data_IF_099186502510
#
_entry.id   IF_099186502510
#
_cell.length_a   1.000
_cell.length_b   1.000
_cell.length_c   1.000
_cell.angle_alpha   90.00
_cell.angle_beta   90.00
_cell.angle_gamma   90.00
#
_symmetry.space_group_name_H-M   'P 1'
#
loop_
_entity.id
_entity.type
_entity.pdbx_description
1 polymer ?
#
# COMPACT_ATOMS: atom_id res chain seq x y z
N UNK A 1 7.15 17.48 -22.78
CA UNK A 1 6.54 15.92 -22.46
C UNK A 1 6.12 15.73 -21.14
N UNK A 2 5.04 15.65 -20.58
CA UNK A 2 4.32 15.69 -19.49
C UNK A 2 4.80 14.80 -18.23
N UNK A 3 5.89 15.11 -17.62
CA UNK A 3 6.23 14.05 -16.60
C UNK A 3 5.15 13.19 -15.95
N UNK A 4 5.51 11.96 -16.35
CA UNK A 4 4.62 11.26 -15.69
C UNK A 4 4.74 10.68 -14.39
N UNK A 5 3.64 11.11 -13.18
CA UNK A 5 3.66 10.76 -12.08
C UNK A 5 4.53 9.57 -11.65
N UNK A 6 4.68 9.17 -9.86
CA UNK A 6 5.71 8.53 -9.48
C UNK A 6 5.06 7.40 -9.17
N UNK A 7 4.23 7.19 -9.28
CA UNK A 7 2.95 6.05 -9.03
C UNK A 7 2.50 5.24 -10.75
N UNK A 8 2.58 6.33 -11.86
CA UNK A 8 2.37 5.92 -13.17
C UNK A 8 2.92 4.74 -13.56
N UNK A 9 1.66 3.64 -14.09
CA UNK A 9 2.41 2.24 -14.28
C UNK A 9 2.51 1.48 -13.37
N UNK A 10 2.23 2.04 -11.93
CA UNK A 10 2.96 0.86 -11.27
C UNK A 10 1.85 0.27 -10.18
N UNK A 11 2.09 -0.96 -9.99
CA UNK A 11 1.50 -1.94 -9.43
C UNK A 11 1.35 -2.14 -7.98
N UNK A 12 0.10 -1.42 -7.33
CA UNK A 12 0.15 -1.39 -5.71
C UNK A 12 -1.26 -2.26 -5.33
N UNK A 13 -0.49 -3.27 -4.50
CA UNK A 13 -1.11 -4.07 -3.92
C UNK A 13 -1.69 -3.49 -2.11
N UNK A 14 -3.17 -3.58 -2.62
CA UNK A 14 -3.92 -3.02 -1.18
C UNK A 14 -4.37 -4.52 -0.13
N UNK A 15 -3.71 -4.58 1.03
CA UNK A 15 -3.91 -5.73 1.68
C UNK A 15 -4.69 -5.37 3.00
N UNK A 16 -5.87 -6.23 3.37
CA UNK A 16 -6.83 -6.00 4.20
C UNK A 16 -7.90 -6.47 4.44
N UNK A 17 -8.84 -5.81 4.90
CA UNK A 17 -10.30 -6.49 4.69
C UNK A 17 -10.91 -5.88 3.80
N UNK A 18 -12.27 -6.34 3.28
CA UNK A 18 -12.77 -5.97 1.68
C UNK A 18 -13.13 -4.00 2.09
N UNK A 19 -13.33 -3.36 3.25
CA UNK A 19 -13.80 -1.93 3.50
C UNK A 19 -12.80 -1.72 3.69
N UNK A 20 -11.18 -1.92 3.39
CA UNK A 20 -10.47 -0.82 3.74
C UNK A 20 -10.39 0.18 2.32
N UNK A 21 -10.36 -0.83 1.16
CA UNK A 21 -10.13 0.08 0.03
C UNK A 21 -11.79 0.09 -0.63
N UNK A 22 -12.37 1.21 -0.52
CA UNK A 22 -13.46 1.72 -0.91
C UNK A 22 -13.57 2.30 -2.13
N UNK A 23 -14.31 2.69 -3.27
CA UNK A 23 -14.25 2.59 -4.32
C UNK A 23 -13.72 3.51 -5.30
N UNK A 24 -14.11 4.97 -3.94
CA UNK A 24 -13.62 5.99 -4.04
C UNK A 24 -11.96 6.63 -4.22
N UNK A 25 -11.48 5.91 -2.92
CA UNK A 25 -10.00 5.38 -3.25
C UNK A 25 -9.41 4.85 -3.98
N UNK A 26 -9.80 3.85 -4.68
CA UNK A 26 -9.44 3.01 -5.85
C UNK A 26 -9.60 4.26 -7.07
N UNK A 27 -10.19 5.03 -7.20
CA UNK A 27 -10.92 5.65 -8.46
C UNK A 27 -9.29 7.14 -8.22
N UNK A 28 -8.91 7.46 -7.37
CA UNK A 28 -8.56 8.43 -6.62
C UNK A 28 -6.96 7.86 -6.87
N UNK A 29 -6.71 5.94 -6.56
CA UNK A 29 -5.05 6.08 -7.03
C UNK A 29 -4.98 5.80 -8.77
N UNK A 30 -5.97 5.45 -9.38
CA UNK A 30 -6.28 5.04 -10.69
C UNK A 30 -5.90 5.99 -11.58
N UNK A 31 -6.56 7.66 -11.21
CA UNK A 31 -6.37 9.27 -11.20
C UNK A 31 -4.79 9.20 -11.74
N UNK A 32 -4.03 8.56 -10.92
CA UNK A 32 -2.27 8.93 -10.85
C UNK A 32 -2.01 7.53 -11.89
N UNK A 33 -2.21 6.80 -12.21
CA UNK A 33 -2.53 6.08 -13.37
C UNK A 33 -1.48 5.13 -12.39
N UNK A 34 -2.05 4.34 -11.20
CA UNK A 34 -1.47 3.09 -10.32
C UNK A 34 -2.52 1.79 -11.39
N UNK A 35 -2.12 1.03 -10.94
CA UNK A 35 -2.70 -0.18 -11.30
C UNK A 35 -2.70 -1.03 -9.80
N UNK A 36 -3.99 -0.30 -9.14
CA UNK A 36 -4.28 -1.41 -7.84
C UNK A 36 -4.75 -2.75 -7.80
N UNK A 37 -4.27 -3.66 -7.27
CA UNK A 37 -4.82 -4.91 -6.92
C UNK A 37 -5.41 -5.14 -5.68
N UNK A 38 -6.66 -5.97 -5.00
CA UNK A 38 -7.08 -6.16 -4.13
C UNK A 38 -8.24 -5.06 -3.61
N UNK A 39 -9.15 -5.18 -2.39
CA UNK A 39 -8.16 -5.38 -1.15
C UNK A 39 -7.97 -7.02 -1.19
N UNK A 40 -6.85 -7.46 -0.78
CA UNK A 40 -6.36 -8.64 -0.29
C UNK A 40 -6.40 -9.24 1.05
N UNK A 41 -7.25 -9.92 1.17
CA UNK A 41 -6.83 -10.34 2.96
C UNK A 41 -5.72 -11.01 3.16
N UNK A 42 -5.88 -10.89 4.02
CA UNK A 42 -3.99 -10.80 4.85
C UNK A 42 -3.22 -12.38 4.38
N UNK A 43 -3.94 -13.06 4.90
CA UNK A 43 -4.39 -14.92 4.75
C UNK A 43 -4.20 -15.32 3.08
N UNK A 44 -4.73 -14.36 2.17
CA UNK A 44 -4.42 -14.58 0.30
C UNK A 44 -3.08 -13.49 0.37
N UNK A 45 -2.61 -12.62 1.15
CA UNK A 45 -1.53 -11.95 0.85
C UNK A 45 -0.45 -12.55 1.07
N UNK A 46 -0.41 -13.35 2.25
CA UNK A 46 0.82 -14.33 2.86
C UNK A 46 0.76 -15.49 2.53
N UNK A 47 0.06 -15.90 2.19
CA UNK A 47 -0.11 -17.45 0.95
C UNK A 47 0.92 -17.12 -0.67
N UNK A 48 0.45 -15.90 -1.48
CA UNK A 48 0.65 -15.24 -2.41
C UNK A 48 1.96 -14.85 -2.60
N UNK A 49 2.36 -13.83 -1.15
CA UNK A 49 3.94 -13.90 -0.96
C UNK A 49 4.61 -14.90 -1.03
N UNK A 50 4.40 -15.98 0.17
CA UNK A 50 5.12 -17.36 0.24
C UNK A 50 5.29 -17.98 -1.19
N UNK A 51 4.36 -18.13 -1.63
CA UNK A 51 4.41 -18.05 -3.39
C UNK A 51 4.66 -17.65 -4.09
N UNK A 52 5.94 -16.73 -4.10
CA UNK A 52 5.93 -15.64 -5.11
C UNK A 52 4.83 -15.31 -6.22
N UNK A 53 3.52 -15.95 -5.88
CA UNK A 53 2.49 -15.38 -6.89
C UNK A 53 1.88 -13.65 -7.03
N UNK A 54 1.88 -13.14 -5.78
CA UNK A 54 1.87 -11.55 -5.76
C UNK A 54 2.94 -11.06 -6.44
N UNK A 55 2.86 -10.71 -7.55
CA UNK A 55 3.53 -9.65 -8.50
C UNK A 55 2.88 -8.31 -7.85
N UNK A 56 3.64 -7.27 -7.71
CA UNK A 56 3.37 -5.41 -7.38
C UNK A 56 4.28 -4.80 -7.20
N UNK A 57 4.64 -3.30 -7.27
CA UNK A 57 6.02 -2.73 -7.13
C UNK A 57 5.63 -1.94 -6.20
N UNK A 58 4.53 -2.33 -5.25
CA UNK A 58 4.49 -1.70 -3.85
C UNK A 58 3.16 -1.95 -3.24
N UNK A 59 3.17 -2.00 -1.89
CA UNK A 59 1.80 -2.79 -1.27
C UNK A 59 1.63 -1.50 0.28
N UNK A 60 0.17 -1.32 0.18
CA UNK A 60 -0.24 -0.37 1.22
C UNK A 60 -1.05 -1.64 2.06
N UNK A 61 -0.54 -1.54 3.23
CA UNK A 61 -1.21 -2.67 4.20
C UNK A 61 -1.92 -1.74 5.30
N UNK A 62 -3.02 -2.42 5.74
CA UNK A 62 -4.11 -1.93 7.01
C UNK A 62 -3.25 -2.64 8.09
N UNK A 63 -3.29 -1.29 9.41
CA UNK A 63 -2.74 -1.56 10.55
C UNK A 63 -3.78 -2.10 11.60
N UNK A 64 -4.83 -2.86 10.82
CA UNK A 64 -5.40 -3.75 12.12
C UNK A 64 -5.00 -4.69 11.83
N UNK A 65 -4.21 -5.46 11.26
CA UNK A 65 -3.52 -6.67 11.00
C UNK A 65 -2.85 -7.03 12.51
N UNK A 66 -3.15 -8.16 12.60
CA UNK A 66 -2.29 -8.62 13.79
C UNK A 66 -1.48 -8.39 13.81
N UNK A 67 0.05 -8.30 14.79
CA UNK A 67 1.29 -7.67 15.04
C UNK A 67 2.36 -8.96 14.42
N UNK A 68 1.50 -10.19 14.54
CA UNK A 68 2.58 -11.54 14.30
C UNK A 68 2.71 -11.68 12.46
N UNK A 69 1.19 -10.96 12.08
CA UNK A 69 1.36 -11.20 10.47
C UNK A 69 1.83 -9.80 9.84
N UNK A 70 1.81 -8.75 10.62
CA UNK A 70 2.75 -7.76 10.20
C UNK A 70 4.31 -7.75 10.06
N UNK A 71 4.48 -8.13 11.00
CA UNK A 71 6.15 -8.86 11.36
C UNK A 71 6.25 -9.97 10.34
N UNK A 72 5.46 -10.60 9.58
CA UNK A 72 5.74 -11.81 8.72
C UNK A 72 5.96 -10.77 7.34
N UNK A 73 4.68 -10.32 7.31
CA UNK A 73 4.57 -9.72 5.85
C UNK A 73 5.66 -8.75 5.83
N UNK A 74 5.82 -7.96 6.18
CA UNK A 74 7.31 -7.03 6.38
C UNK A 74 8.66 -7.78 6.34
N UNK A 75 8.88 -8.96 6.59
CA UNK A 75 9.94 -9.78 6.46
C UNK A 75 9.46 -10.05 4.80
N UNK A 76 8.36 -10.54 4.22
CA UNK A 76 8.54 -10.96 3.13
C UNK A 76 8.69 -10.24 1.70
N UNK A 77 8.36 -8.87 2.12
CA UNK A 77 8.05 -7.65 0.94
C UNK A 77 10.03 -6.91 1.14
N UNK A 78 10.30 -7.25 2.48
CA UNK A 78 11.59 -6.86 2.79
C UNK A 78 12.72 -7.21 1.98
N UNK A 79 12.50 -8.80 2.15
CA UNK A 79 13.43 -10.16 1.40
C UNK A 79 13.23 -9.93 0.02
N UNK A 80 12.18 -8.89 -0.49
CA UNK A 80 11.92 -8.86 -2.18
C UNK A 80 12.62 -7.78 -2.57
N UNK A 81 12.47 -6.61 -1.96
CA UNK A 81 12.62 -5.38 -1.83
C UNK A 81 11.62 -4.25 -2.27
N UNK A 82 9.99 -5.21 -2.01
CA UNK A 82 8.92 -3.94 -2.29
C UNK A 82 8.56 -3.18 -1.37
N UNK A 83 8.43 -1.78 -1.94
CA UNK A 83 8.07 -0.80 -0.79
C UNK A 83 7.02 -1.38 -0.32
N UNK A 84 6.68 -0.89 0.95
CA UNK A 84 5.38 -0.77 1.64
C UNK A 84 5.21 0.24 2.73
N UNK A 85 3.58 0.53 2.61
CA UNK A 85 3.74 1.81 3.75
C UNK A 85 2.47 0.79 4.41
N UNK A 86 2.18 1.41 5.86
CA UNK A 86 0.51 1.00 6.79
C UNK A 86 0.24 2.07 6.84
N UNK A 87 -1.23 1.87 6.85
CA UNK A 87 -2.01 3.08 6.52
C UNK A 87 -3.69 2.32 7.36
N UNK A 88 -4.27 3.56 8.23
CA UNK A 88 -5.32 3.67 8.45
C UNK A 88 -6.22 3.35 7.74
N UNK A 89 -7.35 3.20 7.79
CA UNK A 89 -8.78 3.42 7.03
C UNK A 89 -9.21 5.10 7.28
N UNK A 90 -10.44 5.38 6.89
CA UNK A 90 -10.29 6.83 6.51
C UNK A 90 -11.35 7.28 7.30
N UNK A 91 -12.26 6.62 8.74
CA UNK A 91 -12.93 6.71 9.73
C UNK A 91 -11.93 6.73 10.75
N UNK A 92 -11.03 5.91 10.70
CA UNK A 92 -10.21 6.38 12.05
C UNK A 92 -9.24 7.25 12.25
N UNK A 93 -8.97 7.90 13.61
CA UNK A 93 -8.14 9.07 13.88
C UNK A 93 -7.22 8.28 14.09
N UNK A 94 -6.26 8.43 12.91
CA UNK A 94 -4.55 7.80 13.09
C UNK A 94 -4.07 8.49 14.25
N UNK A 95 -3.21 7.94 14.30
CA UNK A 95 -2.43 8.09 15.89
C UNK A 95 -1.27 9.20 14.95
N UNK A 96 -0.57 10.09 15.24
CA UNK A 96 0.14 11.35 14.70
C UNK A 96 1.58 10.62 13.95
N UNK A 97 1.56 10.58 12.72
CA UNK A 97 2.42 10.47 12.28
C UNK A 97 2.14 8.98 10.85
N UNK A 98 0.86 8.66 10.90
CA UNK A 98 0.54 7.45 10.04
C UNK A 98 0.39 7.64 8.94
N UNK A 99 0.16 6.79 8.03
CA UNK A 99 -0.86 6.96 6.71
C UNK A 99 -2.00 6.66 6.27
N UNK A 100 -3.72 7.41 6.13
CA UNK A 100 -4.47 7.38 6.01
C UNK A 100 -4.93 7.27 4.60
N UNK A 101 -5.47 6.09 4.22
CA UNK A 101 -6.13 5.39 2.88
C UNK A 101 -7.26 6.07 2.63
N UNK A 102 -6.97 7.20 2.26
CA UNK A 102 -8.47 8.06 1.51
C UNK A 102 -8.90 8.20 0.14
N UNK A 103 -9.65 8.89 -0.42
CA UNK A 103 -10.03 9.76 -1.67
C UNK A 103 -9.38 10.63 -1.95
N UNK A 104 -8.90 11.87 -0.73
CA UNK A 104 -8.08 13.05 -0.63
C UNK A 104 -6.57 13.07 -1.24
N UNK A 105 -6.72 14.06 -2.45
CA UNK A 105 -5.07 13.79 -3.23
C UNK A 105 -4.07 13.94 -1.93
N UNK A 106 -3.85 14.95 -0.82
CA UNK A 106 -2.43 15.32 -0.12
C UNK A 106 -2.44 13.75 0.10
N UNK A 107 -3.37 12.84 1.01
CA UNK A 107 -3.29 11.56 1.73
C UNK A 107 -2.51 10.22 0.70
N UNK A 108 -3.31 10.58 -0.81
CA UNK A 108 -2.48 9.15 -1.65
C UNK A 108 -1.26 10.01 -2.21
N UNK A 109 -0.92 11.03 -2.48
CA UNK A 109 0.23 12.00 -2.81
C UNK A 109 1.33 11.23 -1.52
N UNK A 110 0.97 11.82 -0.53
CA UNK A 110 1.94 11.38 0.74
C UNK A 110 2.07 10.14 0.52
N UNK A 111 1.41 9.02 0.29
CA UNK A 111 1.76 7.63 0.30
C UNK A 111 2.55 7.48 -0.81
N UNK A 112 2.57 8.07 -2.13
CA UNK A 112 2.63 7.73 -3.27
C UNK A 112 4.66 8.35 -3.05
N UNK A 113 4.49 9.31 -2.57
CA UNK A 113 5.73 10.27 -2.08
C UNK A 113 6.85 8.79 -1.58
N UNK A 114 5.77 8.10 -0.50
CA UNK A 114 6.84 7.12 0.60
C UNK A 114 6.62 5.76 -0.35
N UNK A 115 6.62 5.37 -1.14
CA UNK A 115 6.65 4.33 -1.88
C UNK A 115 6.99 4.47 -2.67
N UNK A 116 7.69 5.96 -3.54
CA UNK A 116 8.13 5.72 -4.77
C UNK A 116 9.26 7.00 -4.85
N UNK A 117 9.34 7.74 -3.64
CA UNK A 117 10.32 8.64 -3.55
C UNK A 117 11.70 8.82 -3.56
N UNK A 118 12.19 9.31 -3.99
CA UNK A 118 13.76 9.07 -4.05
C UNK A 118 14.66 9.19 -2.76
N UNK A 119 13.82 9.24 -1.99
CA UNK A 119 14.19 9.95 -0.11
C UNK A 119 13.74 8.75 1.00
N UNK A 120 14.65 7.77 1.45
CA UNK A 120 14.24 7.25 2.77
C UNK A 120 13.18 5.87 2.28
N UNK A 121 13.16 4.87 1.75
CA UNK A 121 13.62 3.77 2.09
C UNK A 121 13.79 3.58 3.84
N UNK A 122 12.58 3.85 4.85
CA UNK A 122 13.13 3.08 6.27
C UNK A 122 13.69 1.72 5.94
N UNK A 123 15.28 1.67 6.00
CA UNK A 123 15.66 0.45 6.02
C UNK A 123 15.97 0.59 7.49
N UNK A 124 15.46 -0.51 8.15
CA UNK A 124 15.25 -1.22 9.26
C UNK A 124 16.90 -2.17 9.36
#
# INVERSE_FOLDING_TARGET
>A
MKSLGPAAGKTIAIIGDASFLPDDVRQALVARQAVVIGPLAVSSAMQSLSGRFLVCDAAIVDVTVSDEAMLSMSNCLEARGIPFVFAHERHTRAPAGGFILSSRASHIDAMIAALFGSGTAYRH
#
